data_IF_439825099918
#
_entry.id   IF_439825099918
#
_cell.length_a   1.000
_cell.length_b   1.000
_cell.length_c   1.000
_cell.angle_alpha   90.00
_cell.angle_beta   90.00
_cell.angle_gamma   90.00
#
_symmetry.space_group_name_H-M   'P 1'
#
loop_
_entity.id
_entity.type
_entity.pdbx_description
1 polymer ?
#
# COMPACT_ATOMS: atom_id res chain seq x y z
N UNK A 1 0.76 -12.18 6.71
CA UNK A 1 0.06 -11.39 7.87
C UNK A 1 -1.00 -10.18 7.54
N UNK A 2 -1.81 -9.84 8.43
CA UNK A 2 -2.48 -8.84 8.16
C UNK A 2 -1.71 -8.38 8.33
N UNK A 3 -1.81 -6.43 8.28
CA UNK A 3 -0.96 -5.14 9.09
C UNK A 3 -1.18 -5.24 10.57
N UNK A 4 -2.30 -5.53 11.03
CA UNK A 4 -2.76 -5.41 12.85
C UNK A 4 -1.84 -6.52 13.51
N UNK A 5 -1.84 -7.86 13.14
CA UNK A 5 -0.84 -9.15 13.69
C UNK A 5 0.68 -9.37 13.40
N UNK A 6 1.22 -8.13 13.20
CA UNK A 6 2.58 -7.90 12.76
C UNK A 6 3.21 -8.27 14.32
N UNK A 7 4.66 -9.51 14.12
CA UNK A 7 5.55 -9.76 15.21
C UNK A 7 6.47 -9.39 15.07
N UNK A 8 7.38 -8.35 14.03
CA UNK A 8 8.32 -7.98 14.27
C UNK A 8 9.37 -9.06 13.37
N UNK A 9 9.04 -10.26 12.90
CA UNK A 9 9.88 -11.08 12.58
C UNK A 9 10.33 -10.78 10.92
N UNK A 10 11.21 -10.61 10.49
CA UNK A 10 11.40 -10.63 8.84
C UNK A 10 10.41 -11.25 8.11
N UNK A 11 9.54 -10.84 7.35
CA UNK A 11 8.38 -11.55 6.63
C UNK A 11 6.78 -11.49 7.72
N UNK A 12 7.27 -11.32 8.77
CA UNK A 12 5.77 -10.63 9.42
C UNK A 12 6.08 -9.78 10.49
N UNK A 13 6.28 -8.58 9.54
CA UNK A 13 6.46 -7.02 10.39
C UNK A 13 5.50 -6.06 9.84
N UNK A 14 4.96 -6.66 8.41
CA UNK A 14 3.13 -5.82 7.77
C UNK A 14 4.37 -4.48 7.31
N UNK A 15 5.33 -4.70 6.46
CA UNK A 15 5.92 -4.01 5.81
C UNK A 15 6.52 -4.41 4.58
N UNK A 16 5.94 -4.11 3.43
CA UNK A 16 6.05 -3.56 2.10
C UNK A 16 7.19 -3.27 1.97
N UNK A 17 7.99 -4.37 1.72
CA UNK A 17 9.46 -4.34 0.85
C UNK A 17 9.37 -3.49 -0.18
N UNK A 18 10.68 -2.55 -0.21
CA UNK A 18 11.23 -1.70 -1.29
C UNK A 18 11.38 -2.83 -2.46
N UNK A 19 12.07 -3.64 -2.29
CA UNK A 19 12.29 -4.96 -3.31
C UNK A 19 11.43 -5.72 -3.98
N UNK A 20 10.18 -5.49 -3.34
CA UNK A 20 8.49 -6.04 -3.89
C UNK A 20 8.48 -5.13 -4.56
N UNK A 21 7.91 -4.63 -6.35
CA UNK A 21 7.02 -4.07 -6.99
C UNK A 21 5.72 -4.79 -7.08
N UNK A 22 4.40 -4.05 -6.89
CA UNK A 22 3.44 -3.87 -7.94
C UNK A 22 3.41 -4.24 -9.05
N UNK A 23 2.71 -4.91 -9.79
CA UNK A 23 1.98 -5.09 -11.38
C UNK A 23 1.99 -3.40 -11.43
N UNK A 24 1.28 -2.49 -10.94
CA UNK A 24 1.25 -1.02 -11.32
C UNK A 24 2.11 -0.28 -11.51
N UNK A 25 3.48 -0.66 -10.98
CA UNK A 25 4.56 -0.05 -10.95
C UNK A 25 4.98 -0.63 -12.88
N UNK A 26 5.20 -1.76 -12.86
CA UNK A 26 5.44 -2.43 -14.27
C UNK A 26 4.74 -1.71 -15.28
N UNK A 27 3.47 -1.71 -15.13
CA UNK A 27 2.24 -0.81 -16.24
C UNK A 27 2.52 0.39 -16.10
N UNK A 28 2.65 1.15 -14.92
CA UNK A 28 2.95 2.45 -15.27
C UNK A 28 4.28 2.90 -16.01
N UNK A 29 5.28 2.15 -16.11
CA UNK A 29 7.12 2.24 -16.70
C UNK A 29 6.48 1.76 -18.11
N UNK A 30 5.50 0.92 -18.75
CA UNK A 30 5.05 1.06 -19.65
C UNK A 30 3.59 1.67 -20.32
N UNK A 31 3.57 2.90 -19.28
CA UNK A 31 2.89 4.04 -20.61
C UNK A 31 1.17 4.10 -19.87
N UNK A 32 1.22 2.57 -19.04
CA UNK A 32 -0.09 2.53 -18.55
C UNK A 32 -0.37 4.00 -17.70
N UNK A 33 -1.80 4.91 -17.73
CA UNK A 33 -2.68 5.24 -16.19
C UNK A 33 -3.24 4.17 -15.47
N UNK A 34 -2.65 4.47 -14.22
CA UNK A 34 -2.93 3.57 -13.38
C UNK A 34 -3.97 4.15 -12.27
N UNK A 35 -5.17 3.64 -11.77
CA UNK A 35 -6.22 3.79 -10.73
C UNK A 35 -6.28 2.55 -9.83
N UNK A 36 -6.40 2.80 -8.48
CA UNK A 36 -6.99 1.66 -7.68
C UNK A 36 -8.00 2.28 -6.90
N UNK A 37 -9.38 1.87 -6.70
CA UNK A 37 -10.61 2.06 -6.28
C UNK A 37 -11.10 0.58 -4.89
N UNK A 38 -11.12 1.20 -4.08
CA UNK A 38 -11.78 0.55 -2.40
C UNK A 38 -10.67 0.27 -1.33
N UNK A 39 -10.30 -1.07 -1.14
CA UNK A 39 -9.83 -0.86 0.54
C UNK A 39 -8.21 -1.70 -0.30
N UNK A 40 -6.94 -0.74 0.31
CA UNK A 40 -5.72 -1.01 0.19
C UNK A 40 -5.46 -1.99 1.32
N UNK A 41 -5.43 -1.92 2.26
CA UNK A 41 -4.97 -2.63 3.43
C UNK A 41 -3.23 -3.01 3.52
N UNK A 42 -3.03 -2.24 2.86
CA UNK A 42 -0.82 -3.00 2.15
C UNK A 42 -0.37 -1.56 3.08
N UNK A 43 -0.24 -0.50 3.96
CA UNK A 43 0.49 0.30 3.95
C UNK A 43 0.13 -0.52 6.02
N UNK A 44 1.20 -0.11 6.52
CA UNK A 44 1.51 -0.30 8.41
C UNK A 44 0.86 0.40 8.89
N UNK A 45 -0.54 0.46 10.19
CA UNK A 45 -1.34 0.77 10.92
C UNK A 45 -0.64 2.18 10.85
N UNK A 46 0.69 2.48 11.18
CA UNK A 46 1.22 3.61 11.71
C UNK A 46 1.67 4.86 10.59
N UNK A 47 1.31 4.12 9.40
CA UNK A 47 1.81 4.96 8.48
C UNK A 47 0.12 5.08 7.24
N UNK A 48 -0.87 4.71 8.00
CA UNK A 48 -2.08 5.29 7.50
C UNK A 48 -2.71 6.74 7.86
N UNK A 49 -2.24 7.30 8.62
CA UNK A 49 -2.44 8.66 8.50
C UNK A 49 -2.22 10.03 7.93
N UNK A 50 -2.76 11.14 7.67
CA UNK A 50 -3.11 11.93 6.67
C UNK A 50 -1.52 12.72 6.81
N UNK A 51 -0.51 12.37 8.06
CA UNK A 51 0.79 12.65 8.25
C UNK A 51 1.99 11.94 7.14
N UNK A 52 1.76 10.68 6.73
CA UNK A 52 2.39 10.03 5.94
C UNK A 52 3.29 9.30 6.64
N UNK A 53 4.47 8.13 6.57
CA UNK A 53 4.79 8.64 5.14
C UNK A 53 3.96 7.93 4.10
N UNK A 54 4.01 8.39 2.72
CA UNK A 54 2.82 7.81 1.71
C UNK A 54 3.15 6.94 0.77
N UNK A 55 4.67 6.74 1.33
CA UNK A 55 5.50 5.56 0.02
C UNK A 55 4.83 4.34 -0.06
N UNK A 56 3.96 3.89 0.94
CA UNK A 56 3.41 2.33 0.85
C UNK A 56 2.15 2.13 0.88
N UNK A 57 1.25 3.50 0.56
CA UNK A 57 0.30 4.17 0.12
C UNK A 57 0.05 3.51 -1.35
N UNK A 58 -1.28 3.37 -2.27
CA UNK A 58 -1.08 3.09 -3.53
C UNK A 58 -1.16 4.10 -4.46
N UNK A 59 -0.46 5.42 -4.10
CA UNK A 59 -0.06 6.35 -5.05
C UNK A 59 0.96 6.16 -4.82
N UNK A 60 2.07 5.99 -3.94
CA UNK A 60 2.99 5.13 -4.06
C UNK A 60 4.02 4.29 -4.25
N UNK A 61 2.77 3.41 -4.97
CA UNK A 61 3.47 2.07 -5.20
C UNK A 61 2.44 2.05 -6.74
N UNK A 62 2.87 2.93 -7.82
CA UNK A 62 2.03 2.57 -9.24
C UNK A 62 1.04 3.19 -10.00
N UNK A 63 0.47 3.55 -8.89
CA UNK A 63 -0.98 4.42 -9.12
C UNK A 63 -0.77 5.44 -8.94
N UNK A 64 -1.66 6.07 -9.57
CA UNK A 64 -1.54 7.41 -10.58
C UNK A 64 -2.95 8.17 -9.28
N UNK A 65 -3.66 6.90 -9.44
CA UNK A 65 -5.21 7.94 -8.75
C UNK A 65 -5.15 6.63 -7.87
N UNK A 66 -6.14 7.16 -6.59
CA UNK A 66 -6.69 5.86 -5.40
C UNK A 66 -8.04 6.96 -5.09
N UNK A 67 -9.09 5.98 -4.86
CA UNK A 67 -10.22 6.52 -3.88
C UNK A 67 -10.59 5.17 -3.45
N UNK A 68 -10.72 5.55 -2.21
CA UNK A 68 -11.11 3.95 -0.80
C UNK A 68 -10.45 4.71 0.32
N UNK A 69 -10.19 3.19 1.16
CA UNK A 69 -9.95 3.42 2.48
C UNK A 69 -8.67 3.02 2.90
N UNK A 70 -7.88 3.07 3.88
CA UNK A 70 -6.52 2.59 4.09
C UNK A 70 -7.20 0.71 4.53
N UNK A 71 -7.90 0.99 5.77
CA UNK A 71 -7.97 -0.53 6.40
C UNK A 71 -8.69 -1.50 6.01
N UNK A 72 -8.60 -2.89 6.35
CA UNK A 72 -9.58 -3.63 6.36
C UNK A 72 -10.89 -3.87 7.32
N UNK A 73 -11.23 -2.98 7.93
CA UNK A 73 -12.15 -2.04 9.25
C UNK A 73 -13.03 -1.02 8.58
N UNK A 74 -13.93 -1.07 7.62
CA UNK A 74 -14.62 0.36 7.44
C UNK A 74 -16.13 -0.16 8.18
N UNK A 75 -16.84 0.80 8.73
CA UNK A 75 -18.40 0.68 9.50
C UNK A 75 -19.15 0.89 8.37
#
# INVERSE_FOLDING_TARGET
>A
MITELSTGYPGYNSIWPRSSGTIAEILKDHGYSNAAFGNWHNAPNWETSPIGPFDRWSTGLGFEYWYGFQGGETS
#
